data_IF_444638014063
#
_entry.id   IF_444638014063
#
_cell.length_a   1.000
_cell.length_b   1.000
_cell.length_c   1.000
_cell.angle_alpha   90.00
_cell.angle_beta   90.00
_cell.angle_gamma   90.00
#
_symmetry.space_group_name_H-M   'P 1'
#
loop_
_entity.id
_entity.type
_entity.pdbx_description
1 polymer ?
#
# COMPACT_ATOMS: atom_id res chain seq x y z
N UNK A 1 -2.68 -3.46 -2.84
CA UNK A 1 -1.39 -4.36 -3.68
C UNK A 1 -1.53 -5.66 -3.82
N UNK A 2 -1.89 -6.45 -2.84
CA UNK A 2 -2.54 -8.07 -2.65
C UNK A 2 -3.48 -8.86 -3.28
N UNK A 3 -4.64 -7.88 -3.79
CA UNK A 3 -5.62 -7.90 -4.39
C UNK A 3 -5.87 -7.86 -5.66
N UNK A 4 -4.83 -7.17 -6.19
CA UNK A 4 -5.24 -7.03 -7.47
C UNK A 4 -4.02 -8.41 -8.47
N UNK A 5 -3.13 -8.64 -8.03
CA UNK A 5 -2.05 -9.86 -8.35
C UNK A 5 -2.66 -11.53 -7.93
N UNK A 6 -3.28 -11.47 -6.88
CA UNK A 6 -4.11 -12.33 -6.70
C UNK A 6 -5.17 -12.86 -6.78
N UNK A 7 -6.42 -11.51 -6.94
CA UNK A 7 -7.74 -11.91 -7.99
C UNK A 7 -7.30 -12.10 -9.32
N UNK A 8 -6.71 -11.31 -10.27
CA UNK A 8 -6.18 -11.35 -11.95
C UNK A 8 -5.88 -13.00 -11.98
N UNK A 9 -5.40 -14.15 -11.09
CA UNK A 9 -4.74 -15.29 -11.41
C UNK A 9 -5.82 -16.44 -11.01
N UNK A 10 -6.38 -16.37 -9.78
CA UNK A 10 -7.37 -16.80 -9.16
C UNK A 10 -8.58 -17.16 -9.89
N UNK A 11 -9.57 -15.97 -10.40
CA UNK A 11 -10.35 -15.97 -11.25
C UNK A 11 -10.99 -16.23 -12.25
N UNK A 12 -9.94 -16.35 -12.98
CA UNK A 12 -9.71 -16.72 -14.60
C UNK A 12 -10.19 -18.31 -14.93
N UNK A 13 -9.71 -19.08 -13.73
CA UNK A 13 -10.37 -21.00 -13.48
C UNK A 13 -11.03 -21.33 -12.80
N UNK A 14 -11.64 -20.44 -12.10
CA UNK A 14 -12.77 -20.82 -10.88
C UNK A 14 -14.09 -20.25 -11.32
N UNK A 15 -14.22 -19.73 -12.02
CA UNK A 15 -15.72 -19.13 -12.84
C UNK A 15 -16.57 -20.19 -13.43
N UNK A 16 -16.31 -22.04 -13.00
CA UNK A 16 -17.31 -22.77 -13.86
C UNK A 16 -17.31 -23.83 -12.47
N UNK A 17 -17.75 -23.51 -11.39
CA UNK A 17 -18.74 -23.93 -10.11
C UNK A 17 -19.42 -22.81 -9.70
N UNK A 18 -20.94 -22.80 -10.06
CA UNK A 18 -21.90 -22.59 -9.01
C UNK A 18 -22.12 -21.57 -7.52
N UNK A 19 -21.46 -20.26 -7.87
CA UNK A 19 -21.62 -18.98 -7.13
C UNK A 19 -22.61 -18.29 -7.67
N UNK A 20 -23.84 -18.36 -6.43
CA UNK A 20 -25.02 -17.61 -6.95
C UNK A 20 -24.65 -15.99 -7.50
N UNK A 21 -25.87 -15.44 -8.17
CA UNK A 21 -26.07 -14.00 -8.75
C UNK A 21 -25.50 -13.18 -7.33
N UNK A 22 -25.85 -13.22 -6.03
CA UNK A 22 -25.32 -12.23 -5.19
C UNK A 22 -23.81 -12.25 -5.54
N UNK A 23 -23.20 -13.05 -5.72
CA UNK A 23 -21.42 -12.63 -5.75
C UNK A 23 -21.09 -11.81 -6.54
N UNK A 24 -21.88 -11.45 -7.99
CA UNK A 24 -21.60 -10.69 -8.65
C UNK A 24 -21.34 -9.21 -8.59
N UNK A 25 -22.77 -8.83 -8.06
CA UNK A 25 -22.66 -7.34 -7.41
C UNK A 25 -22.53 -7.09 -6.18
N UNK A 26 -21.45 -8.05 -5.52
CA UNK A 26 -21.12 -7.23 -4.03
C UNK A 26 -19.05 -7.02 -4.08
N UNK A 27 -18.69 -8.08 -5.21
CA UNK A 27 -17.28 -7.24 -5.76
C UNK A 27 -17.06 -5.83 -5.54
N UNK A 28 -17.86 -5.49 -6.53
CA UNK A 28 -17.87 -3.76 -7.60
C UNK A 28 -17.40 -2.88 -5.82
N UNK A 29 -17.70 -3.31 -4.61
CA UNK A 29 -18.11 -2.61 -3.48
C UNK A 29 -16.89 -2.52 -3.03
N UNK A 30 -16.09 -3.95 -2.50
CA UNK A 30 -15.02 -3.92 -1.89
C UNK A 30 -14.03 -3.68 -2.74
N UNK A 31 -13.96 -3.78 -4.23
CA UNK A 31 -13.04 -3.14 -5.14
C UNK A 31 -12.99 -1.37 -5.68
N UNK A 32 -14.01 -1.37 -5.35
CA UNK A 32 -14.18 0.44 -5.09
C UNK A 32 -13.79 1.22 -3.45
N UNK A 33 -13.72 -0.19 -2.13
CA UNK A 33 -13.24 0.51 -1.27
C UNK A 33 -12.13 0.03 -1.67
N UNK A 34 -11.36 -0.56 -1.83
CA UNK A 34 -9.69 -0.40 -1.82
C UNK A 34 -9.29 0.20 -2.94
N UNK A 35 -10.15 0.68 -3.54
CA UNK A 35 -9.51 1.46 -4.48
C UNK A 35 -9.75 2.77 -3.89
N UNK A 36 -10.60 3.29 -3.62
CA UNK A 36 -10.83 4.71 -2.12
C UNK A 36 -9.17 4.38 -1.32
N UNK A 37 -9.39 3.15 -0.95
CA UNK A 37 -7.97 3.28 0.16
C UNK A 37 -6.67 3.93 -0.54
N UNK A 38 -6.88 3.40 -1.83
CA UNK A 38 -5.52 3.54 -2.46
C UNK A 38 -5.42 5.21 -2.78
N UNK A 39 -6.26 5.89 -2.76
CA UNK A 39 -6.43 7.20 -3.44
C UNK A 39 -5.92 8.35 -2.07
N UNK A 40 -6.61 7.33 -0.86
CA UNK A 40 -6.70 8.57 0.36
C UNK A 40 -4.51 8.38 0.82
N UNK A 41 -4.29 7.01 0.54
CA UNK A 41 -2.93 6.76 0.94
C UNK A 41 -2.08 8.07 0.10
N UNK A 42 -2.47 8.15 -1.40
CA UNK A 42 -1.74 9.03 -1.92
C UNK A 42 -2.01 9.91 -2.01
N UNK A 43 -2.97 10.83 -1.28
CA UNK A 43 -3.53 12.40 -0.54
C UNK A 43 -2.54 12.49 0.56
N UNK A 44 -2.71 11.26 1.66
CA UNK A 44 -1.61 11.25 2.71
C UNK A 44 0.23 11.41 2.31
N UNK A 45 0.55 10.63 0.87
CA UNK A 45 1.68 10.82 0.53
C UNK A 45 1.97 12.16 0.12
N UNK A 46 0.87 13.07 -0.81
CA UNK A 46 1.15 13.98 -1.22
C UNK A 46 0.99 15.25 -0.38
N UNK A 47 0.52 15.07 0.74
CA UNK A 47 0.42 15.92 2.32
C UNK A 47 1.50 15.73 2.66
N UNK A 48 2.38 14.54 3.55
CA UNK A 48 3.02 14.76 3.89
C UNK A 48 4.24 15.12 3.58
N UNK A 49 4.82 15.42 2.30
CA UNK A 49 6.19 15.60 1.41
C UNK A 49 5.91 17.65 1.69
N UNK A 50 4.77 17.97 1.43
CA UNK A 50 5.06 19.33 1.69
C UNK A 50 4.67 19.85 3.55
N UNK A 51 4.97 18.95 3.68
CA UNK A 51 4.58 18.93 5.30
C UNK A 51 2.94 20.18 5.39
N UNK A 52 1.61 19.39 4.26
CA UNK A 52 0.23 19.61 4.65
C UNK A 52 -0.44 19.44 5.31
N UNK A 53 -0.78 19.62 6.88
CA UNK A 53 -1.63 18.50 8.03
C UNK A 53 -2.70 18.60 7.01
N UNK A 54 -3.76 19.37 6.40
CA UNK A 54 -4.27 19.39 5.97
C UNK A 54 -5.03 17.97 4.96
N UNK A 55 -4.16 18.07 3.97
CA UNK A 55 -3.74 17.20 3.59
C UNK A 55 -3.58 15.38 3.84
N UNK A 56 -2.83 15.75 5.03
CA UNK A 56 -2.38 14.78 5.82
C UNK A 56 -3.70 14.12 6.49
N UNK A 57 -4.40 14.98 7.27
CA UNK A 57 -5.60 14.25 7.78
C UNK A 57 -6.77 13.94 6.53
N UNK A 58 -6.88 14.53 5.50
CA UNK A 58 -7.98 14.07 4.60
C UNK A 58 -7.30 12.68 3.56
N UNK A 59 -6.31 12.43 4.01
CA UNK A 59 -5.56 11.02 3.54
C UNK A 59 -6.10 9.97 4.85
N UNK A 60 -5.28 10.35 5.85
CA UNK A 60 -5.32 9.73 6.98
C UNK A 60 -7.01 9.02 7.66
N UNK A 61 -7.81 9.77 7.76
CA UNK A 61 -9.14 9.95 8.24
C UNK A 61 -10.07 8.70 7.57
N UNK A 62 -9.95 9.31 6.11
CA UNK A 62 -11.51 8.21 5.27
C UNK A 62 -10.45 6.85 4.90
N UNK A 63 -8.66 6.95 5.06
CA UNK A 63 -8.48 5.98 4.44
C UNK A 63 -8.12 5.17 6.04
N UNK A 64 -8.38 5.37 6.72
CA UNK A 64 -8.57 4.24 8.22
C UNK A 64 -9.95 3.91 8.10
N UNK A 65 -10.46 5.08 7.80
CA UNK A 65 -12.10 4.50 8.14
C UNK A 65 -12.30 3.42 6.94
N UNK A 66 -12.42 3.49 5.57
CA UNK A 66 -12.35 2.62 4.19
C UNK A 66 -11.37 1.47 4.82
N UNK A 67 -10.53 1.47 5.43
CA UNK A 67 -9.72 0.07 5.52
C UNK A 67 -10.22 -0.63 6.52
N UNK A 68 -10.97 -0.18 7.64
CA UNK A 68 -11.75 -0.76 8.62
C UNK A 68 -12.96 -1.46 7.86
N UNK A 69 -13.47 -0.65 7.29
CA UNK A 69 -14.44 -1.24 6.35
C UNK A 69 -13.99 -2.38 5.53
N UNK A 70 -13.12 -2.07 4.97
CA UNK A 70 -12.08 -3.64 4.31
C UNK A 70 -11.97 -4.74 5.13
N UNK A 71 -11.73 -4.31 6.09
CA UNK A 71 -11.19 -5.54 7.49
C UNK A 71 -12.68 -6.44 7.52
N UNK A 72 -14.04 -5.88 7.55
CA UNK A 72 -15.49 -6.01 8.06
C UNK A 72 -15.82 -7.14 7.19
N UNK A 73 -15.62 -6.25 5.64
CA UNK A 73 -15.97 -7.33 4.81
C UNK A 73 -15.06 -8.45 3.93
N UNK A 74 -13.79 -8.13 4.75
CA UNK A 74 -13.01 -9.81 4.21
C UNK A 74 -13.17 -10.57 5.57
N UNK A 75 -13.68 -10.44 6.33
CA UNK A 75 -13.69 -11.35 7.47
C UNK A 75 -15.65 -12.08 7.02
N UNK A 76 -16.59 -11.19 6.58
CA UNK A 76 -17.84 -11.86 6.30
C UNK A 76 -17.54 -12.83 5.38
N UNK A 77 -16.67 -12.34 4.44
CA UNK A 77 -16.51 -13.62 3.24
C UNK A 77 -15.69 -14.39 3.55
N UNK A 78 -15.25 -14.62 5.08
CA UNK A 78 -14.54 -15.88 5.58
C UNK A 78 -12.71 -16.22 4.78
N UNK A 79 -12.00 -15.06 4.48
CA UNK A 79 -11.38 -14.90 3.17
C UNK A 79 -10.01 -14.36 4.33
N UNK A 80 -9.51 -15.82 5.36
CA UNK A 80 -8.38 -15.48 6.32
C UNK A 80 -7.36 -14.93 5.58
N UNK A 81 -6.58 -15.02 4.47
CA UNK A 81 -5.61 -14.45 3.92
C UNK A 81 -5.98 -12.94 3.52
N UNK A 82 -7.50 -12.62 3.11
CA UNK A 82 -7.54 -10.84 2.44
C UNK A 82 -7.82 -10.14 4.02
N UNK A 83 -8.17 -10.83 5.21
CA UNK A 83 -8.29 -10.34 6.33
C UNK A 83 -6.87 -10.21 6.75
N UNK A 84 -6.08 -10.71 6.90
CA UNK A 84 -4.89 -10.55 6.96
C UNK A 84 -3.93 -9.03 6.13
N UNK A 85 -4.04 -9.42 5.02
CA UNK A 85 -3.76 -8.17 4.29
C UNK A 85 -4.57 -6.64 4.69
N UNK A 86 -5.95 -7.06 4.92
CA UNK A 86 -6.47 -6.06 4.98
C UNK A 86 -6.10 -5.02 7.03
N UNK A 87 -5.90 -6.11 8.03
CA UNK A 87 -5.54 -6.28 8.84
C UNK A 87 -4.04 -5.79 8.63
N UNK A 88 -2.98 -6.15 7.86
CA UNK A 88 -1.61 -5.08 7.78
C UNK A 88 -1.54 -3.79 7.17
N UNK A 89 -2.68 -3.48 6.50
CA UNK A 89 -2.74 -2.71 6.00
C UNK A 89 -3.31 -1.56 6.25
N UNK A 90 -4.13 -1.67 7.86
CA UNK A 90 -4.08 -0.94 8.86
C UNK A 90 -3.20 -0.87 9.69
N UNK A 91 -2.76 -1.59 10.05
CA UNK A 91 -1.82 -1.35 10.96
C UNK A 91 -0.62 -0.14 10.30
N UNK A 92 -0.22 -0.31 8.94
CA UNK A 92 0.74 0.18 8.38
C UNK A 92 0.18 1.64 8.36
N UNK A 93 -1.36 1.67 8.13
CA UNK A 93 -1.84 3.20 8.34
C UNK A 93 -1.68 3.55 9.54
N UNK A 94 -2.02 3.42 10.60
CA UNK A 94 -1.98 3.39 12.12
C UNK A 94 -0.17 3.54 12.44
N UNK A 95 0.86 3.32 11.87
CA UNK A 95 1.75 3.68 11.81
C UNK A 95 2.40 4.24 11.36
N UNK A 96 1.82 5.35 10.24
CA UNK A 96 1.99 6.46 9.17
C UNK A 96 1.14 7.84 10.33
N UNK A 97 0.03 7.14 10.91
CA UNK A 97 -0.30 8.36 11.49
C UNK A 97 0.46 8.83 12.89
N UNK A 98 1.04 7.61 13.18
CA UNK A 98 1.61 8.33 14.69
C UNK A 98 3.00 8.45 14.28
N UNK A 99 3.70 8.18 13.31
CA UNK A 99 4.99 9.05 12.28
C UNK A 99 4.40 10.44 12.17
N UNK A 100 3.63 10.29 11.07
CA UNK A 100 2.99 12.00 10.26
C UNK A 100 2.47 12.89 11.29
N UNK A 101 1.89 12.49 12.89
CA UNK A 101 1.25 12.89 13.53
C UNK A 101 2.93 13.47 14.59
N UNK A 102 3.63 12.61 15.00
CA UNK A 102 5.15 13.01 15.66
C UNK A 102 5.89 14.26 14.67
N UNK A 103 5.81 14.43 12.88
CA UNK A 103 6.25 15.25 12.32
C UNK A 103 5.99 16.45 12.52
N UNK A 104 4.19 16.69 11.72
CA UNK A 104 3.64 17.63 12.41
C UNK A 104 3.17 18.10 14.11
N UNK A 105 3.31 17.61 14.92
CA UNK A 105 3.16 18.07 16.40
C UNK A 105 4.49 18.65 16.72
N UNK A 106 5.79 18.14 16.21
CA UNK A 106 6.88 18.51 16.72
C UNK A 106 8.06 18.11 16.19
N UNK A 107 8.29 19.78 15.11
CA UNK A 107 7.67 21.03 15.70
C UNK A 107 6.21 21.13 15.08
N UNK A 108 5.45 22.18 15.18
CA UNK A 108 4.00 22.25 15.05
C UNK A 108 4.13 22.87 13.49
N UNK A 109 3.37 22.35 12.63
CA UNK A 109 3.38 22.58 11.39
C UNK A 109 1.97 23.29 10.73
N UNK A 110 2.05 23.76 9.82
CA UNK A 110 0.80 24.80 9.18
C UNK A 110 -0.19 25.17 10.66
N UNK A 111 -1.98 24.77 10.23
CA UNK A 111 -2.66 25.32 11.17
C UNK A 111 -2.51 24.43 12.39
N UNK A 112 -2.05 23.26 12.35
CA UNK A 112 -1.89 22.34 13.83
C UNK A 112 -0.76 23.43 14.67
N UNK A 113 -0.24 24.46 14.08
CA UNK A 113 0.38 25.35 15.20
C UNK A 113 -0.34 26.21 16.06
N UNK A 114 -1.65 26.55 15.32
CA UNK A 114 -2.74 27.59 16.41
C UNK A 114 -3.42 26.41 17.14
N UNK A 115 -3.20 25.24 17.23
CA UNK A 115 -3.98 24.55 18.55
C UNK A 115 -3.23 24.66 19.32
N UNK A 116 -3.91 25.16 20.87
CA UNK A 116 -2.83 25.23 21.74
C UNK A 116 -2.59 23.95 22.95
N UNK A 117 -3.19 23.27 22.54
CA UNK A 117 -3.10 21.72 23.64
C UNK A 117 -2.04 20.65 22.43
N UNK A 118 -1.88 21.23 21.27
CA UNK A 118 -0.79 20.51 20.39
C UNK A 118 0.51 21.28 20.83
N UNK A 119 0.48 22.92 20.26
CA UNK A 119 1.57 23.54 20.01
C UNK A 119 2.42 23.13 21.76
N UNK A 120 1.53 23.12 22.90
CA UNK A 120 2.49 22.56 24.01
C UNK A 120 2.79 21.18 24.89
N UNK A 121 2.25 20.55 23.59
CA UNK A 121 2.80 19.50 24.35
C UNK A 121 4.42 18.40 24.01
N UNK A 122 4.56 18.15 24.85
CA UNK A 122 6.13 18.14 25.85
C UNK A 122 6.76 17.03 24.34
N UNK A 123 7.61 17.65 24.29
CA UNK A 123 9.03 17.55 23.19
C UNK A 123 9.26 15.79 23.91
N UNK A 124 9.36 15.63 24.82
CA UNK A 124 9.99 14.28 25.03
C UNK A 124 8.71 13.07 24.38
N UNK A 125 7.50 13.35 24.18
CA UNK A 125 6.67 12.46 23.58
C UNK A 125 7.01 12.30 22.31
N UNK A 126 7.59 12.69 21.24
CA UNK A 126 8.02 12.75 19.84
C UNK A 126 8.93 11.13 20.01
N UNK A 127 9.65 11.23 20.40
CA UNK A 127 10.68 9.73 20.27
C UNK A 127 9.99 8.18 20.61
N UNK A 128 8.97 8.25 21.90
CA UNK A 128 8.14 7.84 21.83
C UNK A 128 6.98 7.73 20.72
N UNK A 129 6.79 8.37 20.20
CA UNK A 129 5.70 8.31 18.99
C UNK A 129 6.29 8.07 17.76
N UNK A 130 7.23 8.13 17.69
CA UNK A 130 8.13 7.76 16.62
C UNK A 130 8.79 6.00 16.66
N UNK A 131 8.95 5.72 17.87
CA UNK A 131 9.64 4.55 18.09
C UNK A 131 8.09 3.28 17.90
N UNK A 132 7.08 4.19 18.54
CA UNK A 132 5.55 2.83 18.08
C UNK A 132 5.36 2.97 16.75
N UNK A 133 5.39 4.30 15.99
CA UNK A 133 5.23 3.95 14.49
C UNK A 133 6.14 2.71 14.09
N UNK A 134 7.32 2.68 14.34
CA UNK A 134 8.09 1.70 13.56
C UNK A 134 7.90 0.53 14.01
N UNK A 135 7.63 0.35 15.51
CA UNK A 135 7.31 -1.11 16.18
C UNK A 135 5.65 -1.17 15.34
N UNK A 136 5.04 -0.88 14.95
CA UNK A 136 3.83 -0.54 14.07
C UNK A 136 4.17 -1.11 12.73
N UNK A 137 4.48 -0.34 12.53
CA UNK A 137 5.15 -0.64 11.14
C UNK A 137 5.83 -1.85 10.63
N UNK A 138 6.69 -2.40 11.64
CA UNK A 138 7.43 -3.41 11.69
C UNK A 138 6.32 -4.55 11.41
N UNK A 139 5.18 -4.50 12.24
CA UNK A 139 4.68 -5.69 12.98
C UNK A 139 3.26 -6.06 11.56
N UNK A 140 3.47 -4.67 10.92
CA UNK A 140 2.41 -4.89 9.37
C UNK A 140 3.06 -5.41 8.45
N UNK A 141 4.34 -5.18 8.57
CA UNK A 141 5.39 -5.61 7.41
C UNK A 141 5.53 -7.08 7.27
N UNK A 142 5.54 -7.59 8.79
CA UNK A 142 5.47 -9.05 8.84
C UNK A 142 4.46 -9.88 8.88
N UNK A 143 3.29 -9.40 8.97
CA UNK A 143 2.11 -9.88 8.77
C UNK A 143 1.89 -10.00 7.38
N UNK A 144 2.39 -9.16 6.37
CA UNK A 144 1.95 -8.81 5.15
C UNK A 144 3.04 -9.90 4.54
N UNK A 145 4.31 -10.26 4.53
CA UNK A 145 5.61 -10.95 4.76
C UNK A 145 4.96 -12.39 4.80
N UNK A 146 4.15 -12.75 5.67
CA UNK A 146 4.03 -14.15 6.09
C UNK A 146 3.00 -15.10 5.30
N UNK A 147 1.64 -13.76 5.19
CA UNK A 147 0.41 -13.82 4.29
C UNK A 147 1.12 -14.11 2.64
N UNK A 148 1.80 -12.95 2.16
CA UNK A 148 2.37 -13.44 0.81
C UNK A 148 3.25 -14.83 0.74
N UNK A 149 4.34 -15.48 1.93
CA UNK A 149 5.29 -16.36 1.56
C UNK A 149 4.02 -17.52 1.90
N UNK A 150 3.31 -17.87 2.76
CA UNK A 150 2.08 -18.60 3.04
C UNK A 150 1.34 -18.57 1.25
N UNK A 151 1.14 -17.63 0.61
CA UNK A 151 0.27 -17.58 -0.88
C UNK A 151 1.43 -18.16 -1.49
N UNK A 152 2.46 -17.89 -1.93
CA UNK A 152 3.68 -18.67 -2.53
C UNK A 152 3.67 -20.04 -2.62
N UNK A 153 3.50 -20.47 -1.38
CA UNK A 153 4.00 -22.16 -0.65
C UNK A 153 2.54 -22.79 -1.04
N UNK A 154 1.72 -22.00 -0.66
CA UNK A 154 0.44 -22.61 -1.43
C UNK A 154 0.28 -23.05 -2.69
N UNK A 155 0.57 -21.89 -3.29
CA UNK A 155 1.06 -22.16 -5.35
C UNK A 155 1.58 -23.00 -5.59
N UNK A 156 3.27 -23.15 -4.80
CA UNK A 156 3.96 -24.49 -5.62
C UNK A 156 3.96 -25.68 -5.44
N UNK A 157 2.78 -25.78 -3.95
CA UNK A 157 2.08 -26.96 -3.73
C UNK A 157 1.14 -27.75 -4.72
N UNK A 158 0.61 -26.58 -4.88
CA UNK A 158 -0.95 -27.24 -5.90
C UNK A 158 -0.02 -27.58 -7.48
N UNK A 159 0.70 -26.62 -7.57
CA UNK A 159 2.05 -26.96 -9.01
C UNK A 159 2.59 -28.55 -8.73
N UNK A 160 3.40 -28.54 -7.70
CA UNK A 160 4.10 -29.88 -7.36
C UNK A 160 2.84 -31.27 -7.32
N UNK A 161 1.86 -30.83 -7.01
CA UNK A 161 0.13 -31.90 -7.09
C UNK A 161 0.01 -32.21 -8.78
N UNK A 162 0.03 -30.71 -9.94
CA UNK A 162 -0.53 -30.94 -11.19
C UNK A 162 0.95 -31.77 -11.65
N UNK A 163 2.27 -31.31 -11.08
CA UNK A 163 3.40 -32.16 -11.88
C UNK A 163 3.18 -33.45 -11.82
N UNK A 164 2.76 -33.94 -10.26
CA UNK A 164 2.77 -35.91 -10.13
C UNK A 164 1.75 -36.22 -10.65
N UNK A 165 0.61 -35.59 -11.03
CA UNK A 165 -0.42 -35.72 -11.76
C UNK A 165 -0.52 -36.35 -13.03
N UNK A 166 0.59 -34.83 -13.61
CA UNK A 166 1.19 -35.33 -14.74
C UNK A 166 2.19 -36.73 -15.41
N UNK A 167 3.12 -36.56 -14.32
CA UNK A 167 3.96 -37.78 -14.53
C UNK A 167 3.32 -39.46 -14.43
N UNK A 168 2.07 -39.29 -13.77
CA UNK A 168 0.96 -40.38 -13.70
C UNK A 168 0.21 -40.51 -15.22
N UNK A 169 -0.52 -39.32 -15.98
CA UNK A 169 -0.99 -39.35 -17.22
C UNK A 169 0.11 -39.25 -18.31
N UNK A 170 1.23 -38.68 -18.33
CA UNK A 170 1.68 -39.02 -19.25
C UNK A 170 3.05 -40.00 -19.80
N UNK A 171 2.78 -41.18 -18.51
CA UNK A 171 3.42 -42.97 -18.54
C UNK A 171 2.74 -43.40 -19.59
N UNK A 172 1.05 -42.80 -20.14
CA UNK A 172 0.37 -43.47 -20.96
C UNK A 172 -0.21 -42.88 -22.49
N UNK A 173 0.39 -41.50 -22.55
CA UNK A 173 -0.52 -40.40 -23.81
C UNK A 173 0.96 -39.36 -24.09
N UNK A 174 1.01 -39.66 -25.37
CA UNK A 174 1.77 -38.36 -25.64
C UNK A 174 1.04 -37.20 -25.69
N UNK A 175 0.94 -36.38 -24.75
CA UNK A 175 0.24 -35.15 -24.67
C UNK A 175 0.76 -34.20 -25.54
N UNK A 176 -0.41 -33.27 -26.64
CA UNK A 176 -0.31 -32.39 -27.68
C UNK A 176 0.38 -31.01 -27.16
N UNK A 177 1.11 -30.94 -28.31
CA UNK A 177 2.19 -29.46 -28.04
C UNK A 177 1.54 -28.03 -27.49
N UNK A 178 0.58 -27.87 -27.96
CA UNK A 178 0.00 -26.67 -27.61
C UNK A 178 -0.74 -27.07 -25.97
N UNK A 179 -1.20 -28.40 -25.41
CA UNK A 179 -1.07 -27.79 -23.98
C UNK A 179 0.05 -27.87 -23.31
N UNK A 180 1.46 -28.45 -23.90
CA UNK A 180 2.32 -28.17 -23.53
C UNK A 180 2.49 -27.00 -22.81
N UNK A 181 2.74 -25.70 -23.83
CA UNK A 181 2.67 -24.45 -24.12
C UNK A 181 2.13 -23.86 -22.97
N UNK A 182 0.68 -23.99 -22.77
CA UNK A 182 -0.17 -23.23 -22.34
C UNK A 182 -0.08 -23.67 -20.80
N UNK A 183 0.52 -25.28 -20.04
CA UNK A 183 0.42 -25.62 -19.08
C UNK A 183 1.56 -25.37 -18.40
N UNK A 184 2.88 -25.50 -19.18
CA UNK A 184 4.18 -25.13 -18.55
C UNK A 184 4.62 -23.70 -18.38
N UNK A 185 4.14 -22.76 -19.05
CA UNK A 185 4.71 -21.18 -19.47
C UNK A 185 4.28 -20.36 -18.31
N UNK A 186 2.81 -20.45 -18.13
CA UNK A 186 2.07 -19.31 -17.42
C UNK A 186 2.96 -19.46 -16.17
N UNK A 187 2.72 -21.02 -15.33
CA UNK A 187 2.86 -21.50 -14.36
C UNK A 187 4.09 -20.81 -13.62
N UNK A 188 5.14 -20.93 -13.93
CA UNK A 188 6.44 -20.55 -14.18
C UNK A 188 6.88 -19.10 -13.91
N UNK A 189 5.84 -18.31 -15.32
CA UNK A 189 6.21 -17.08 -15.77
C UNK A 189 5.28 -16.47 -13.96
N UNK A 190 3.89 -16.67 -14.16
CA UNK A 190 3.33 -16.31 -12.60
C UNK A 190 3.77 -16.94 -11.32
N UNK A 191 4.45 -17.80 -10.77
CA UNK A 191 5.51 -18.00 -9.77
C UNK A 191 6.55 -16.82 -9.51
N UNK A 192 7.42 -16.84 -10.55
CA UNK A 192 8.07 -16.13 -10.93
C UNK A 192 8.04 -14.41 -10.24
N UNK A 193 6.61 -14.20 -11.69
CA UNK A 193 6.08 -12.92 -10.91
C UNK A 193 5.72 -12.35 -9.71
N UNK A 194 5.28 -13.48 -9.01
CA UNK A 194 4.98 -13.36 -7.52
C UNK A 194 6.28 -13.37 -6.70
N UNK A 195 7.20 -14.07 -6.89
CA UNK A 195 8.04 -13.87 -6.17
C UNK A 195 8.90 -12.44 -6.67
N UNK A 196 8.65 -11.78 -7.35
CA UNK A 196 8.86 -10.48 -8.19
C UNK A 196 8.68 -9.54 -7.08
N UNK A 197 7.03 -9.62 -6.66
CA UNK A 197 6.30 -8.98 -6.37
C UNK A 197 6.40 -8.88 -4.75
N UNK A 198 6.87 -10.15 -4.27
CA UNK A 198 7.12 -9.97 -2.68
C UNK A 198 8.70 -9.64 -2.30
N UNK A 199 9.40 -9.87 -3.15
CA UNK A 199 10.18 -9.10 -2.91
C UNK A 199 10.51 -6.99 -3.26
N UNK A 200 10.34 -6.81 -4.25
CA UNK A 200 9.37 -5.64 -4.41
C UNK A 200 8.77 -4.94 -3.30
N UNK A 201 7.47 -5.65 -2.62
CA UNK A 201 7.21 -5.80 -1.29
C UNK A 201 8.01 -5.61 0.03
N UNK A 202 8.93 -5.72 -0.05
CA UNK A 202 9.96 -6.09 1.53
C UNK A 202 10.73 -5.62 1.00
N UNK A 203 11.29 -4.95 0.00
CA UNK A 203 12.31 -3.71 0.45
C UNK A 203 11.90 -2.68 0.15
N UNK A 204 10.55 -2.28 -0.36
CA UNK A 204 9.51 -1.09 -0.16
C UNK A 204 9.40 -0.76 1.57
N UNK A 205 9.19 -1.89 2.56
CA UNK A 205 8.53 -1.89 3.62
C UNK A 205 9.72 -1.52 4.61
N UNK A 206 11.06 -2.49 4.39
CA UNK A 206 12.15 -1.81 4.99
C UNK A 206 12.76 -0.68 4.77
N UNK A 207 12.50 0.00 3.35
CA UNK A 207 12.94 1.38 3.46
C UNK A 207 12.14 2.21 4.22
N UNK A 208 10.96 1.96 4.49
CA UNK A 208 9.86 2.84 5.63
C UNK A 208 10.06 2.39 6.77
N UNK A 209 10.74 1.35 7.50
CA UNK A 209 10.86 0.87 8.64
C UNK A 209 12.47 1.63 8.98
N UNK A 210 13.33 1.75 8.10
CA UNK A 210 14.57 2.12 8.35
C UNK A 210 14.54 3.70 8.27
N UNK A 211 13.32 4.38 7.47
CA UNK A 211 13.04 6.07 7.69
C UNK A 211 12.79 5.97 8.87
N UNK A 212 11.87 5.48 9.31
CA UNK A 212 11.38 6.30 10.53
C UNK A 212 11.74 5.30 12.23
N UNK A 213 12.81 4.47 11.84
CA UNK A 213 13.64 3.84 12.59
C UNK A 213 14.80 4.84 12.76
N UNK A 214 14.92 5.57 11.54
CA UNK A 214 16.39 6.56 11.59
C UNK A 214 15.98 8.25 12.33
N UNK A 215 14.60 8.42 11.79
CA UNK A 215 13.76 9.99 12.43
C UNK A 215 14.16 9.19 14.45
N UNK A 216 13.67 7.85 14.91
CA UNK A 216 14.19 7.70 16.00
C UNK A 216 15.05 8.06 16.94
N UNK A 217 16.34 7.29 16.01
CA UNK A 217 17.77 7.59 16.40
C UNK A 217 18.18 8.73 16.04
N UNK A 218 17.66 9.75 15.44
CA UNK A 218 17.99 11.36 15.17
C UNK A 218 17.04 11.65 16.97
N UNK A 219 16.54 11.65 17.35
CA UNK A 219 15.45 11.96 18.38
C UNK A 219 16.57 11.58 19.61
N UNK A 220 16.76 10.41 19.82
CA UNK A 220 17.65 9.83 20.93
C UNK A 220 19.28 9.88 20.73
N UNK A 221 19.74 10.21 19.60
CA UNK A 221 21.28 11.06 19.93
C UNK A 221 22.50 9.61 19.39
N UNK A 222 21.42 8.76 18.39
CA UNK A 222 22.09 7.81 17.83
C UNK A 222 23.09 7.84 16.18
N UNK A 223 24.24 8.87 15.92
CA UNK A 223 24.51 9.30 15.25
C UNK A 223 24.88 8.33 14.25
N UNK A 224 25.72 6.92 14.47
CA UNK A 224 26.20 6.01 13.41
C UNK A 224 24.69 5.19 12.95
N UNK A 225 23.87 5.29 14.06
CA UNK A 225 22.29 4.48 13.60
C UNK A 225 21.59 5.18 12.34
N UNK A 226 21.57 6.69 12.39
CA UNK A 226 21.21 7.60 11.85
C UNK A 226 21.77 7.18 10.16
N UNK A 227 23.02 7.30 10.11
CA UNK A 227 23.78 6.80 8.75
C UNK A 227 23.60 5.24 8.43
N UNK A 228 23.48 4.62 9.24
CA UNK A 228 23.05 3.37 8.69
C UNK A 228 21.88 3.09 8.40
N UNK A 229 20.53 3.75 8.88
CA UNK A 229 19.37 3.74 8.39
C UNK A 229 19.24 4.30 6.87
N UNK A 230 20.23 5.32 6.92
CA UNK A 230 20.16 6.51 5.70
C UNK A 230 20.15 5.60 4.76
N UNK A 231 21.31 4.77 4.78
CA UNK A 231 21.99 4.34 3.67
C UNK A 231 21.12 2.75 3.27
N UNK A 232 20.56 1.97 4.49
CA UNK A 232 19.63 0.99 3.86
C UNK A 232 18.13 1.78 3.46
N UNK A 233 18.02 2.86 3.41
CA UNK A 233 16.29 3.20 2.78
C UNK A 233 17.01 3.64 1.75
N UNK A 234 18.65 3.93 1.04
CA UNK A 234 19.07 4.23 0.19
C UNK A 234 19.01 3.28 -1.10
N UNK A 235 19.45 2.05 -0.20
CA UNK A 235 19.85 0.97 -1.09
C UNK A 235 18.30 -0.27 -1.62
N UNK A 236 17.70 -0.37 -0.48
CA UNK A 236 16.41 -1.35 -0.11
C UNK A 236 15.05 -0.24 -1.04
N UNK A 237 15.71 1.26 -1.11
CA UNK A 237 15.01 2.18 -1.73
C UNK A 237 15.00 2.00 -3.63
N UNK A 238 16.28 2.02 -3.96
CA UNK A 238 17.00 1.91 -5.39
C UNK A 238 16.43 0.63 -6.04
N UNK A 239 16.65 -0.21 -5.12
CA UNK A 239 16.16 -1.84 -5.21
C UNK A 239 14.25 -1.94 -6.06
N UNK A 240 14.04 -1.55 -4.86
CA UNK A 240 12.81 -0.97 -4.76
C UNK A 240 11.98 -0.79 -6.06
N UNK A 241 12.58 0.95 -6.56
CA UNK A 241 12.50 1.71 -7.53
C UNK A 241 12.46 0.78 -8.88
N UNK A 242 13.73 0.22 -9.00
CA UNK A 242 14.19 -0.57 -10.14
C UNK A 242 12.91 -1.98 -10.59
N UNK A 243 12.44 -2.19 -9.64
CA UNK A 243 11.76 -3.61 -9.54
C UNK A 243 9.92 -2.95 -10.08
N UNK A 244 9.61 -2.09 -8.80
CA UNK A 244 8.47 -1.43 -9.27
C UNK A 244 8.55 -0.92 -10.72
N UNK A 245 9.02 0.13 -11.03
CA UNK A 245 9.58 0.45 -12.12
C UNK A 245 9.31 -0.88 -13.23
N UNK A 246 10.20 -1.86 -13.45
CA UNK A 246 9.82 -2.84 -14.50
C UNK A 246 8.10 -3.48 -14.00
N UNK A 247 7.72 -4.15 -12.96
CA UNK A 247 6.33 -4.35 -12.45
C UNK A 247 5.37 -3.58 -13.35
N UNK A 248 5.52 -1.98 -13.18
CA UNK A 248 4.71 -1.02 -13.43
C UNK A 248 4.72 -0.98 -15.04
N UNK A 249 5.75 -1.29 -15.87
CA UNK A 249 6.18 -1.20 -17.13
C UNK A 249 5.63 -2.29 -17.58
N UNK A 250 5.36 -3.71 -17.09
CA UNK A 250 5.07 -4.57 -17.76
C UNK A 250 3.24 -4.69 -17.10
N UNK A 251 2.63 -3.61 -16.14
CA UNK A 251 1.81 -3.82 -16.32
C UNK A 251 0.96 -2.74 -17.07
N UNK A 252 1.34 -1.53 -17.27
CA UNK A 252 0.99 -0.68 -18.24
C UNK A 252 1.36 -1.47 -19.43
N UNK A 253 2.13 -2.54 -20.13
CA UNK A 253 2.50 -3.16 -21.74
C UNK A 253 1.30 -4.17 -21.65
N UNK A 254 0.78 -4.66 -20.42
CA UNK A 254 -0.89 -5.91 -20.54
C UNK A 254 -1.84 -4.94 -20.39
N UNK A 255 -2.22 -3.46 -20.27
CA UNK A 255 -3.33 -2.59 -20.12
C UNK A 255 -4.33 -2.95 -18.74
N UNK A 256 -2.81 -3.45 -17.52
CA UNK A 256 -3.34 -4.17 -15.87
C UNK A 256 -4.08 -2.58 -15.31
N UNK A 257 -4.59 -2.36 -15.36
CA UNK A 257 -4.94 -0.63 -15.06
C UNK A 257 -4.94 -0.63 -13.40
N UNK A 258 -5.45 -1.64 -12.92
CA UNK A 258 -5.86 -1.93 -11.35
C UNK A 258 -4.71 -1.64 -10.52
N UNK A 259 -3.55 -1.97 -10.90
CA UNK A 259 -2.32 -2.03 -10.15
C UNK A 259 -1.54 -0.77 -10.26
N UNK A 260 -1.70 -0.37 -11.42
CA UNK A 260 -0.66 1.20 -11.42
C UNK A 260 -0.74 1.99 -10.18
N UNK A 261 -2.15 2.42 -10.12
CA UNK A 261 -2.34 3.41 -8.98
C UNK A 261 -1.32 3.29 -7.64
N UNK A 262 -2.12 1.63 -7.30
CA UNK A 262 -0.89 1.36 -6.00
C UNK A 262 0.63 1.51 -5.74
N UNK A 263 0.91 0.71 -7.07
CA UNK A 263 3.00 0.77 -7.30
C UNK A 263 3.39 2.07 -6.99
N UNK A 264 2.57 2.60 -8.01
CA UNK A 264 3.43 3.95 -8.59
C UNK A 264 2.97 4.73 -7.12
N UNK A 265 2.07 5.03 -6.30
CA UNK A 265 1.84 5.55 -5.27
C UNK A 265 3.09 4.90 -4.24
N UNK A 266 3.29 3.87 -4.25
CA UNK A 266 4.63 3.09 -3.40
C UNK A 266 5.73 3.78 -3.68
N UNK A 267 6.45 3.60 -5.48
CA UNK A 267 7.09 4.06 -5.84
C UNK A 267 7.48 5.81 -5.45
N UNK A 268 6.30 6.02 -5.73
CA UNK A 268 6.53 7.87 -5.13
C UNK A 268 7.24 8.18 -3.90
N UNK A 269 6.48 7.32 -2.94
CA UNK A 269 7.32 7.34 -1.12
C UNK A 269 8.02 7.19 -1.47
N UNK A 270 8.82 6.10 -2.02
CA UNK A 270 10.23 5.79 -1.52
C UNK A 270 11.15 6.58 -2.22
N UNK A 271 10.68 7.36 -3.69
CA UNK A 271 11.20 8.53 -3.95
C UNK A 271 11.90 9.46 -2.99
N UNK A 272 10.37 9.79 -2.78
CA UNK A 272 10.32 10.56 -1.37
C UNK A 272 11.54 10.62 -0.33
N UNK A 273 11.37 9.04 0.32
CA UNK A 273 12.61 8.89 1.25
C UNK A 273 14.29 8.52 0.73
N UNK A 274 14.60 8.41 -0.32
CA UNK A 274 15.56 8.57 -0.92
C UNK A 274 16.02 9.79 -0.58
N UNK A 275 14.92 11.08 -1.50
CA UNK A 275 15.68 12.43 -1.83
C UNK A 275 15.56 13.18 -0.58
N UNK A 276 14.38 12.73 0.62
CA UNK A 276 15.02 13.64 1.95
C UNK A 276 16.32 12.60 2.51
N UNK A 277 16.73 11.69 2.36
CA UNK A 277 17.85 10.66 3.18
C UNK A 277 19.02 11.77 2.32
N UNK A 278 18.69 12.06 0.70
CA UNK A 278 20.04 12.81 0.59
C UNK A 278 20.15 14.13 0.79
N UNK A 279 19.03 14.94 0.70
CA UNK A 279 18.55 16.28 1.47
C UNK A 279 19.53 16.50 2.47
N UNK A 280 18.73 15.56 3.94
CA UNK A 280 19.69 15.31 5.65
C UNK A 280 20.84 15.13 5.41
N UNK A 281 21.45 14.68 4.42
CA UNK A 281 23.08 13.49 4.24
C UNK A 281 23.66 15.11 3.98
N UNK A 282 23.20 16.19 2.62
CA UNK A 282 23.67 16.69 1.43
C UNK A 282 24.00 17.78 2.41
N UNK A 283 23.11 17.98 3.10
CA UNK A 283 22.65 19.46 3.79
C UNK A 283 24.15 19.78 5.00
N UNK A 284 24.79 18.75 5.05
CA UNK A 284 25.76 18.63 6.42
C UNK A 284 26.93 18.96 5.34
N UNK A 285 26.98 19.14 3.60
CA UNK A 285 28.03 19.55 3.04
C UNK A 285 27.68 20.29 1.77
N UNK A 286 26.53 20.75 1.41
CA UNK A 286 26.48 21.94 0.36
C UNK A 286 25.41 23.08 1.10
N UNK A 287 25.69 23.84 0.03
CA UNK A 287 24.87 25.12 0.14
C UNK A 287 23.35 25.51 -0.07
N UNK A 288 22.93 25.91 0.79
CA UNK A 288 21.72 25.45 0.78
C UNK A 288 20.42 25.80 -0.33
N UNK A 289 21.02 26.70 -0.81
CA UNK A 289 20.51 26.29 -2.67
C UNK A 289 20.45 24.88 -3.96
N UNK A 290 20.88 23.86 -3.17
CA UNK A 290 21.42 22.99 -4.01
C UNK A 290 20.52 22.18 -3.14
N UNK A 291 20.34 22.10 -2.03
CA UNK A 291 19.26 21.28 -0.99
C UNK A 291 17.50 21.81 -1.87
N UNK A 292 17.20 22.85 -1.51
CA UNK A 292 16.39 23.57 -2.04
C UNK A 292 16.03 23.04 -3.51
N UNK A 293 16.68 22.78 -4.49
CA UNK A 293 16.68 22.34 -5.81
C UNK A 293 16.08 21.32 -5.96
N UNK A 294 16.92 20.42 -4.62
CA UNK A 294 16.60 18.48 -5.02
C UNK A 294 14.69 18.70 -4.15
N UNK A 295 14.63 19.28 -3.32
CA UNK A 295 13.20 19.45 -2.47
C UNK A 295 12.33 19.77 -4.24
N UNK A 296 12.61 20.76 -4.54
CA UNK A 296 11.87 21.71 -5.71
C UNK A 296 11.29 20.54 -6.86
N UNK A 297 12.91 19.99 -7.30
CA UNK A 297 12.38 18.82 -8.11
C UNK A 297 11.52 17.64 -8.01
N UNK A 298 11.94 17.39 -6.13
CA UNK A 298 11.13 16.15 -5.82
C UNK A 298 9.66 16.39 -5.55
N UNK A 299 9.32 17.36 -5.33
CA UNK A 299 8.08 18.22 -5.30
C UNK A 299 7.30 17.83 -6.64
N UNK A 300 8.01 18.67 -7.64
CA UNK A 300 7.47 18.71 -8.76
C UNK A 300 7.11 17.21 -9.60
N UNK A 301 8.33 16.32 -9.58
CA UNK A 301 8.35 15.11 -9.74
C UNK A 301 7.07 14.16 -8.76
N UNK A 302 6.66 14.14 -7.60
CA UNK A 302 5.91 13.82 -7.09
C UNK A 302 4.17 14.59 -7.33
N UNK A 303 4.22 15.62 -7.62
CA UNK A 303 2.97 16.39 -8.23
C UNK A 303 2.53 15.99 -9.63
N UNK A 304 3.47 16.12 -10.50
CA UNK A 304 3.12 15.52 -12.22
C UNK A 304 3.02 14.40 -12.16
N UNK A 305 4.01 13.39 -11.55
CA UNK A 305 3.52 12.04 -11.36
C UNK A 305 2.22 11.42 -10.87
N UNK A 306 1.85 12.28 -9.63
CA UNK A 306 0.40 11.70 -9.18
C UNK A 306 -0.43 12.59 -10.07
N UNK A 307 -0.72 13.34 -10.64
CA UNK A 307 -1.59 13.94 -11.49
C UNK A 307 -1.49 12.88 -12.42
N UNK A 308 -0.32 12.87 -13.33
CA UNK A 308 -0.64 12.22 -14.25
C UNK A 308 -1.04 10.35 -14.03
N UNK A 309 -0.70 9.83 -12.65
CA UNK A 309 -1.29 8.93 -12.40
C UNK A 309 -2.90 8.75 -12.32
N UNK A 310 -3.39 10.13 -11.68
CA UNK A 310 -4.54 10.11 -11.42
C UNK A 310 -5.28 10.54 -12.94
N UNK A 311 -4.84 11.17 -13.58
CA UNK A 311 -5.35 11.17 -15.16
C UNK A 311 -5.66 10.16 -15.73
N UNK A 312 -4.28 9.36 -15.80
CA UNK A 312 -4.16 8.58 -16.84
C UNK A 312 -5.04 7.13 -16.32
N UNK A 313 -5.80 7.25 -14.98
CA UNK A 313 -6.73 6.36 -14.48
C UNK A 313 -7.72 6.65 -14.94
N UNK A 314 -8.34 8.21 -14.84
CA UNK A 314 -10.00 8.69 -15.25
C UNK A 314 -9.97 8.32 -16.52
N UNK A 315 -8.85 8.89 -17.55
CA UNK A 315 -8.96 8.52 -19.03
C UNK A 315 -9.43 7.23 -19.71
N UNK A 316 -8.67 6.15 -18.77
CA UNK A 316 -8.26 4.46 -19.27
C UNK A 316 -9.73 4.12 -18.48
N UNK A 317 -10.70 4.60 -17.45
CA UNK A 317 -11.96 3.88 -17.15
C UNK A 317 -12.77 5.13 -16.92
N UNK A 318 -13.47 5.66 -18.00
CA UNK A 318 -14.20 7.16 -17.68
C UNK A 318 -15.44 6.97 -16.63
N UNK A 319 -16.18 5.22 -16.75
CA UNK A 319 -17.00 5.13 -15.20
C UNK A 319 -16.33 4.91 -14.23
N UNK A 320 -14.88 4.65 -13.55
CA UNK A 320 -14.48 4.23 -12.82
C UNK A 320 -14.61 5.50 -11.55
N UNK A 321 -14.59 6.26 -12.64
CA UNK A 321 -14.18 8.11 -11.63
C UNK A 321 -16.04 8.47 -10.72
N UNK A 322 -17.09 8.03 -11.63
CA UNK A 322 -18.53 8.29 -11.31
C UNK A 322 -18.36 7.09 -10.13
N UNK A 323 -18.18 5.76 -10.40
CA UNK A 323 -18.31 4.60 -9.23
C UNK A 323 -17.60 5.05 -7.97
N UNK A 324 -16.36 5.51 -8.35
CA UNK A 324 -15.46 5.03 -6.67
C UNK A 324 -15.99 6.67 -6.02
N UNK A 325 -16.15 7.69 -6.68
CA UNK A 325 -16.72 8.89 -6.28
C UNK A 325 -18.86 8.71 -5.23
N UNK A 326 -18.88 7.70 -6.36
CA UNK A 326 -20.39 7.53 -5.82
C UNK A 326 -20.20 6.29 -4.68
N UNK A 327 -19.83 5.23 -4.96
CA UNK A 327 -19.02 4.69 -3.86
C UNK A 327 -18.58 4.78 -2.83
N UNK A 328 -17.85 5.62 -2.40
CA UNK A 328 -17.76 6.76 -1.26
C UNK A 328 -18.32 7.52 -0.91
N UNK A 329 -18.90 8.48 -1.74
CA UNK A 329 -20.36 8.96 -0.52
C UNK A 329 -21.41 7.70 -0.40
N UNK A 330 -21.95 6.92 -1.31
CA UNK A 330 -22.79 5.71 -0.25
C UNK A 330 -22.37 5.13 0.68
N UNK A 331 -20.80 4.98 0.73
CA UNK A 331 -20.71 4.13 2.05
C UNK A 331 -20.41 4.81 3.52
N UNK A 332 -20.43 6.29 2.91
CA UNK A 332 -20.12 6.99 4.09
C UNK A 332 -21.62 7.65 4.49
N UNK A 333 -22.86 7.66 3.56
CA UNK A 333 -24.26 8.22 4.04
C UNK A 333 -24.86 7.03 4.57
N UNK A 334 -24.34 5.83 3.84
CA UNK A 334 -25.86 4.59 3.96
C UNK A 334 -25.17 3.85 5.42
N UNK A 335 -23.49 3.74 5.46
CA UNK A 335 -23.03 3.58 7.33
C UNK A 335 -23.58 4.62 8.22
N UNK A 336 -23.59 5.91 8.02
CA UNK A 336 -24.05 7.07 9.14
C UNK A 336 -25.33 6.69 9.36
N UNK A 337 -26.72 6.72 8.21
CA UNK A 337 -27.41 6.49 8.11
C UNK A 337 -28.27 5.15 8.78
N UNK A 338 -27.59 4.14 8.63
CA UNK A 338 -27.58 3.09 9.58
C UNK A 338 -27.42 2.93 10.90
N UNK A 339 -26.52 3.47 11.55
CA UNK A 339 -26.12 3.76 12.78
C UNK A 339 -26.57 4.78 13.16
N UNK A 340 -27.37 5.95 12.97
CA UNK A 340 -27.98 6.32 12.93
C UNK A 340 -29.56 6.02 13.45
N UNK A 341 -30.16 5.10 12.15
CA UNK A 341 -31.21 4.10 12.70
C UNK A 341 -31.25 3.37 13.99
N UNK A 342 -30.08 2.53 14.40
CA UNK A 342 -29.83 1.82 15.05
C UNK A 342 -29.86 2.58 16.19
N UNK A 343 -29.11 3.64 16.34
CA UNK A 343 -29.34 4.60 17.44
C UNK A 343 -30.85 4.82 18.10
N UNK A 344 -31.53 5.10 17.38
CA UNK A 344 -33.12 5.48 17.28
C UNK A 344 -33.78 4.17 17.41
N UNK A 345 -33.38 3.32 17.89
CA UNK A 345 -34.38 1.93 18.08
C UNK A 345 -33.87 1.83 19.60
N UNK A 346 -32.68 2.52 20.04
CA UNK A 346 -32.51 1.91 21.67
C UNK A 346 -32.94 2.79 22.84
N UNK A 347 -33.74 4.05 22.22
CA UNK A 347 -33.65 4.90 22.91
C UNK A 347 -35.57 5.10 22.88
N UNK A 348 -36.60 4.52 23.17
CA UNK A 348 -37.66 4.24 23.55
C UNK A 348 -37.93 4.00 25.35
N UNK A 349 -38.32 4.66 25.58
CA UNK A 349 -38.83 4.53 27.15
C UNK A 349 -40.38 5.04 27.05
#
# INVERSE_FOLDING_TARGET
>A
MADALVSSSVESRFSVAGSSAEGSQRRPVHEAAAFATNIAFLVFDIGWVPNNPTLVLLGVVPGTLLQSFCIRVSIKYDSSSQTAVQVSMLLWMVGNCFWAGSELIWPPAGWVADIPCLVNLDRQYNAPAILISTCVMVMAGMVLMATYLRHLLQRRKRFSGIALTRSVLSAGQELPQQLERSFLREPVEAELQGWHALFYVLLFLLANVFWSGGNWFQLVGGSDAIVACAVLVFISGIISLSWGGQILFYEVREKRCKSILSIGGDMLWVAGNIVWVGTDLLSQFESEWFSQLLIDTTLGLFYTAGAVMVLSLFASDPGAGCRASHAGVHSVVICSLRQASQVGDDFSF
#
